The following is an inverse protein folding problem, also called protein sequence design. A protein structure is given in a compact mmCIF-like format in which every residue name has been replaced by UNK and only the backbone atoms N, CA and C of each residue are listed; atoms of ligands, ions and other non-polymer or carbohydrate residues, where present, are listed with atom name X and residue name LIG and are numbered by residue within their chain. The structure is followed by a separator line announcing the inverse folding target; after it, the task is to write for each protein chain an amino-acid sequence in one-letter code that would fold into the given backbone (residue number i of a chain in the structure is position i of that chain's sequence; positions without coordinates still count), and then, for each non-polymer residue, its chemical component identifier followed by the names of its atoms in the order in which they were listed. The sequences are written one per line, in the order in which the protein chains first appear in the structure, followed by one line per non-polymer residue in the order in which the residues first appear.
data_IF_037352750651
#
_entry.id   IF_037352750651
#
_cell.length_a   1.000
_cell.length_b   1.000
_cell.length_c   1.000
_cell.angle_alpha   90.00
_cell.angle_beta   90.00
_cell.angle_gamma   90.00
#
_symmetry.space_group_name_H-M   'P 1'
#
loop_
_entity.id
_entity.type
_entity.pdbx_description
1 polymer ?
#
# COMPACT_ATOMS: atom_id res chain seq x y z
N UNK A 1 15.49 -7.23 -12.06
CA UNK A 1 15.74 -7.31 -10.20
C UNK A 1 15.38 -6.52 -9.65
N UNK A 2 15.68 -6.78 -8.25
CA UNK A 2 14.99 -5.54 -7.29
C UNK A 2 15.79 -4.30 -7.25
N UNK A 3 14.78 -3.33 -6.90
CA UNK A 3 15.77 -2.07 -7.13
C UNK A 3 15.85 -1.78 -5.29
N UNK A 4 16.77 -0.07 -5.03
CA UNK A 4 17.35 0.11 -3.83
C UNK A 4 15.86 -0.09 -3.17
N UNK A 5 15.15 0.35 -2.94
CA UNK A 5 13.92 0.51 -2.42
C UNK A 5 13.33 -0.56 -1.78
N UNK A 6 12.56 -1.59 -2.72
CA UNK A 6 12.59 -3.34 -2.92
C UNK A 6 13.80 -3.91 -1.30
N UNK A 7 14.63 -3.87 -2.17
CA UNK A 7 15.98 -4.33 -1.21
C UNK A 7 16.33 -3.63 -0.27
N UNK A 8 15.88 -2.59 -0.12
CA UNK A 8 15.83 -1.72 1.69
C UNK A 8 14.67 -2.59 2.42
N UNK A 9 13.31 -2.38 2.19
CA UNK A 9 12.34 -3.53 2.59
C UNK A 9 12.46 -4.88 2.68
N UNK A 10 13.16 -5.93 2.37
CA UNK A 10 13.12 -6.95 2.06
C UNK A 10 14.30 -6.65 3.58
N UNK A 11 15.30 -5.66 3.71
CA UNK A 11 16.08 -6.02 4.27
C UNK A 11 15.96 -5.74 5.75
N UNK A 12 14.89 -4.78 5.71
CA UNK A 12 14.09 -4.18 7.22
C UNK A 12 13.30 -5.30 7.91
N UNK A 13 12.72 -5.84 7.04
CA UNK A 13 11.94 -7.68 7.61
C UNK A 13 12.66 -8.36 8.05
N UNK A 14 14.12 -8.99 7.09
CA UNK A 14 15.10 -9.39 7.98
C UNK A 14 15.37 -9.06 9.44
N UNK A 15 16.21 -7.92 9.51
CA UNK A 15 16.86 -7.17 10.20
C UNK A 15 15.70 -7.54 11.77
N UNK A 16 14.47 -6.34 11.36
CA UNK A 16 13.70 -6.49 12.44
C UNK A 16 13.14 -7.74 12.95
N UNK A 17 12.74 -9.05 11.95
CA UNK A 17 11.96 -10.01 12.21
C UNK A 17 10.93 -9.74 12.23
N UNK A 18 9.95 -8.50 12.08
CA UNK A 18 8.68 -8.16 12.38
C UNK A 18 7.97 -7.60 11.12
N UNK A 19 6.80 -7.27 11.40
CA UNK A 19 6.08 -6.28 9.79
C UNK A 19 6.18 -5.20 10.25
N UNK A 20 6.25 -4.63 8.88
CA UNK A 20 6.67 -3.14 8.23
C UNK A 20 5.50 -2.57 8.48
N UNK A 21 5.47 -0.80 8.62
CA UNK A 21 4.27 0.16 8.66
C UNK A 21 4.25 1.05 7.66
N UNK A 22 3.72 0.94 6.58
CA UNK A 22 3.41 1.57 5.69
C UNK A 22 2.39 2.89 6.03
N UNK A 23 2.50 4.02 5.48
CA UNK A 23 1.74 5.34 6.09
C UNK A 23 1.05 5.63 4.60
N UNK A 24 -0.27 5.51 4.52
CA UNK A 24 -1.05 6.29 2.75
C UNK A 24 -1.13 7.93 3.42
N UNK A 25 -0.46 8.48 2.87
CA UNK A 25 -1.02 10.23 2.67
C UNK A 25 -2.02 10.57 1.43
N UNK A 26 -3.16 10.54 1.26
CA UNK A 26 -4.11 11.36 0.35
C UNK A 26 -3.52 12.67 0.06
N UNK A 27 -3.51 12.97 -1.23
CA UNK A 27 -3.22 13.80 -1.76
C UNK A 27 -4.16 15.10 -1.99
N UNK A 28 -5.41 14.53 -1.89
CA UNK A 28 -6.40 15.68 -1.77
C UNK A 28 -6.92 16.21 -0.69
N UNK A 29 -7.01 15.27 0.52
CA UNK A 29 -7.21 15.89 1.97
C UNK A 29 -6.06 16.55 2.72
N UNK A 30 -5.11 16.87 2.42
CA UNK A 30 -3.81 17.49 3.08
C UNK A 30 -3.51 18.80 2.32
N UNK A 31 -3.86 20.07 2.93
CA UNK A 31 -3.09 21.20 2.83
C UNK A 31 -1.57 21.12 3.73
N UNK A 32 -0.68 21.18 1.92
CA UNK A 32 0.85 20.51 2.40
C UNK A 32 1.28 20.69 3.34
N UNK A 33 1.19 21.58 3.99
CA UNK A 33 1.61 21.78 5.50
C UNK A 33 1.54 20.81 6.74
N UNK A 34 0.19 20.57 6.52
CA UNK A 34 -0.29 19.89 7.96
C UNK A 34 0.29 17.96 6.70
N UNK A 35 0.84 18.01 5.52
CA UNK A 35 0.71 16.10 5.20
C UNK A 35 2.73 16.33 5.26
N UNK A 36 3.35 17.35 5.26
CA UNK A 36 4.67 17.54 6.09
C UNK A 36 4.98 17.16 7.74
N UNK A 37 3.62 18.21 8.78
CA UNK A 37 4.42 17.52 9.89
C UNK A 37 3.81 16.37 10.34
N UNK A 38 2.58 16.34 9.50
CA UNK A 38 1.91 14.22 9.33
C UNK A 38 3.19 13.71 9.36
N UNK A 39 3.63 13.77 8.37
CA UNK A 39 5.36 12.53 7.56
C UNK A 39 6.27 12.32 8.88
N UNK A 40 6.29 14.02 9.28
CA UNK A 40 7.62 13.98 10.39
C UNK A 40 7.22 12.81 11.49
N UNK A 41 5.69 13.26 12.35
CA UNK A 41 5.29 12.55 13.02
C UNK A 41 5.48 11.01 12.47
N UNK A 42 4.77 10.53 12.00
CA UNK A 42 4.44 9.17 11.60
C UNK A 42 6.28 8.16 11.10
N UNK A 43 7.67 9.17 10.78
CA UNK A 43 8.50 8.61 10.49
C UNK A 43 9.02 8.51 12.11
N UNK A 44 8.54 9.17 12.86
CA UNK A 44 8.89 9.04 14.54
C UNK A 44 8.35 7.78 15.12
N UNK A 45 7.24 7.29 14.58
CA UNK A 45 6.27 6.10 14.75
C UNK A 45 7.16 4.78 14.30
N UNK A 46 8.25 4.72 13.83
CA UNK A 46 9.38 4.02 13.03
C UNK A 46 8.22 3.46 11.84
N UNK A 47 7.72 3.91 11.03
CA UNK A 47 7.15 3.37 9.75
C UNK A 47 8.64 3.38 8.67
N UNK A 48 8.36 2.50 7.78
CA UNK A 48 9.43 1.85 7.01
C UNK A 48 8.97 2.83 5.68
N UNK A 49 7.72 2.81 5.27
CA UNK A 49 7.40 3.98 3.82
C UNK A 49 6.30 4.64 4.32
N UNK A 50 6.05 5.95 3.72
CA UNK A 50 5.26 6.60 2.99
C UNK A 50 4.70 6.19 1.27
N UNK A 51 3.56 5.83 1.29
CA UNK A 51 2.89 5.68 0.27
C UNK A 51 2.21 6.79 -0.11
N UNK A 52 2.09 7.56 -1.47
CA UNK A 52 1.56 8.74 -1.77
C UNK A 52 0.58 8.45 -2.97
N UNK A 53 -0.46 9.10 -2.66
CA UNK A 53 -1.51 8.64 -3.82
C UNK A 53 -2.93 9.07 -2.88
N UNK A 54 -3.55 7.96 -4.07
CA UNK A 54 -5.04 7.28 -3.67
C UNK A 54 -6.23 7.36 -4.90
N UNK A 55 -7.47 6.68 -4.69
CA UNK A 55 -8.53 6.91 -5.71
C UNK A 55 -8.91 7.88 -6.22
N UNK A 56 -9.24 9.08 -6.10
CA UNK A 56 -9.27 10.11 -6.66
C UNK A 56 -8.04 10.58 -7.73
N UNK A 57 -8.93 11.94 -8.46
CA UNK A 57 -7.81 12.43 -9.18
C UNK A 57 -7.21 13.67 -8.62
N UNK A 58 -5.94 13.42 -8.95
CA UNK A 58 -5.41 13.83 -8.57
C UNK A 58 -4.17 15.21 -9.50
N UNK A 59 -3.66 16.44 -8.46
CA UNK A 59 -3.07 17.28 -9.71
C UNK A 59 -1.59 17.06 -9.73
N UNK A 60 -0.98 16.72 -10.82
CA UNK A 60 0.32 16.01 -10.66
C UNK A 60 1.10 16.90 -10.65
N UNK A 61 1.06 18.31 -10.64
CA UNK A 61 1.93 19.73 -9.96
C UNK A 61 1.88 19.35 -8.24
N UNK A 62 1.00 19.60 -7.67
CA UNK A 62 0.33 19.50 -6.31
C UNK A 62 1.02 18.32 -5.62
N UNK A 63 0.84 16.78 -6.37
CA UNK A 63 1.03 15.40 -6.07
C UNK A 63 3.11 15.54 -6.14
N UNK A 64 3.39 16.21 -7.18
CA UNK A 64 5.25 16.85 -7.54
C UNK A 64 5.60 17.45 -6.49
N UNK A 65 5.06 18.80 -5.67
CA UNK A 65 5.39 19.66 -4.68
C UNK A 65 5.46 18.94 -3.27
N UNK A 66 4.12 18.18 -3.25
CA UNK A 66 3.77 17.65 -1.90
C UNK A 66 5.02 16.43 -1.70
N UNK A 67 5.44 15.47 -2.49
CA UNK A 67 6.24 14.70 -2.32
C UNK A 67 7.68 15.35 -2.41
N UNK A 68 8.23 16.40 -3.07
CA UNK A 68 9.27 17.48 -3.07
C UNK A 68 9.73 17.61 -1.32
N UNK A 69 8.63 18.05 -0.87
CA UNK A 69 8.88 18.78 0.51
C UNK A 69 8.43 17.33 1.61
N UNK A 70 8.24 16.61 1.48
CA UNK A 70 8.14 15.09 1.99
C UNK A 70 10.09 14.95 1.93
N UNK A 71 10.61 14.75 0.82
CA UNK A 71 11.76 14.17 0.80
C UNK A 71 12.92 14.87 1.50
N UNK A 72 12.51 16.70 1.99
CA UNK A 72 13.02 17.35 2.26
C UNK A 72 12.68 16.90 4.39
N UNK A 73 11.42 16.46 4.36
CA UNK A 73 11.30 16.56 5.67
C UNK A 73 11.92 15.47 6.76
N UNK A 74 11.56 14.25 5.66
CA UNK A 74 11.77 12.54 6.20
C UNK A 74 12.50 11.33 5.16
N UNK A 75 12.71 10.98 6.32
CA UNK A 75 14.16 9.81 5.22
C UNK A 75 13.53 8.57 4.49
N UNK A 76 12.36 8.21 5.06
CA UNK A 76 12.11 7.10 4.82
C UNK A 76 11.43 7.30 3.37
N UNK A 77 11.30 6.33 2.33
CA UNK A 77 10.93 5.80 1.31
C UNK A 77 9.70 6.31 1.22
N UNK A 78 9.34 7.52 -0.19
CA UNK A 78 8.01 7.71 -0.67
C UNK A 78 7.91 7.40 -2.17
N UNK A 79 6.75 6.06 -1.90
CA UNK A 79 6.51 5.62 -2.64
C UNK A 79 5.14 6.00 -3.30
N UNK A 80 4.93 6.18 -4.76
CA UNK A 80 3.87 6.37 -5.54
C UNK A 80 2.58 5.30 -5.71
N UNK A 81 0.98 5.35 -5.13
CA UNK A 81 0.20 4.79 -5.04
C UNK A 81 -1.02 5.12 -5.84
N UNK A 82 -0.66 5.63 -7.12
CA UNK A 82 -1.60 6.74 -7.70
C UNK A 82 -3.22 5.85 -8.42
N UNK A 83 -3.67 6.35 -8.17
CA UNK A 83 -4.76 5.58 -8.45
C UNK A 83 -5.20 6.04 -10.35
N UNK A 84 -4.39 6.60 -10.52
CA UNK A 84 -4.57 7.06 -12.50
C UNK A 84 -2.80 7.24 -12.73
N UNK A 85 -2.72 7.45 -14.16
CA UNK A 85 -1.35 7.68 -14.84
C UNK A 85 -1.04 9.27 -14.81
N UNK A 86 -1.40 10.17 -14.26
CA UNK A 86 -1.89 11.21 -13.96
C UNK A 86 -0.84 11.92 -12.21
N UNK A 87 -0.87 10.68 -11.63
CA UNK A 87 -0.19 10.63 -10.44
C UNK A 87 1.19 10.20 -11.00
N UNK A 88 1.55 9.67 -11.85
CA UNK A 88 3.19 9.75 -11.96
C UNK A 88 3.80 10.51 -11.67
N UNK A 89 4.77 10.70 -10.95
CA UNK A 89 6.00 12.24 -10.92
C UNK A 89 7.03 11.85 -10.93
N UNK A 90 8.30 12.39 -11.03
CA UNK A 90 9.65 11.74 -11.26
C UNK A 90 10.14 12.23 -9.26
N UNK A 91 9.42 13.10 -8.82
CA UNK A 91 10.28 13.32 -7.62
C UNK A 91 10.20 12.08 -6.06
N UNK A 92 9.36 11.13 -6.41
CA UNK A 92 9.23 9.68 -5.55
C UNK A 92 10.37 8.98 -5.63
N UNK A 93 10.71 8.15 -4.58
CA UNK A 93 11.58 6.66 -4.43
C UNK A 93 11.42 5.61 -5.28
N UNK A 94 9.94 5.30 -5.43
CA UNK A 94 9.64 4.45 -5.98
C UNK A 94 8.25 4.09 -6.56
N UNK A 95 7.69 3.52 -7.10
CA UNK A 95 6.06 3.46 -7.71
C UNK A 95 5.46 1.77 -7.01
N UNK A 96 4.53 2.09 -6.56
CA UNK A 96 3.53 0.72 -6.70
C UNK A 96 3.13 -0.10 -8.33
N UNK A 97 4.01 -0.35 -8.81
CA UNK A 97 3.15 -0.52 -10.31
C UNK A 97 2.23 -1.74 -10.05
N UNK A 98 1.30 -1.27 -10.19
CA UNK A 98 0.01 -2.08 -9.33
C UNK A 98 -0.42 -2.49 -10.81
N UNK A 99 -1.09 -3.74 -10.85
CA UNK A 99 -2.11 -4.03 -12.19
C UNK A 99 -3.69 -5.05 -11.25
N UNK A 100 -4.15 -4.30 -11.14
CA UNK A 100 -5.61 -4.26 -10.50
C UNK A 100 -6.32 -5.81 -10.91
N UNK A 101 -5.76 -7.39 -10.64
CA UNK A 101 -5.72 -8.48 -11.37
C UNK A 101 -7.42 -8.72 -11.55
N UNK A 102 -8.32 -8.14 -9.93
CA UNK A 102 -9.85 -8.98 -9.77
C UNK A 102 -10.86 -7.41 -10.76
N UNK A 103 -10.10 -6.45 -11.84
CA UNK A 103 -10.55 -5.73 -12.15
C UNK A 103 -11.55 -6.16 -13.13
N UNK A 104 -12.81 -5.84 -13.28
CA UNK A 104 -13.56 -6.49 -14.83
C UNK A 104 -13.43 -5.45 -15.91
N UNK A 105 -12.55 -3.88 -15.72
CA UNK A 105 -11.68 -3.15 -16.85
C UNK A 105 -10.44 -3.53 -17.16
N UNK A 106 -10.14 -3.81 -18.65
CA UNK A 106 -8.75 -3.75 -18.71
C UNK A 106 -7.96 -2.90 -18.37
N UNK A 107 -8.28 -2.02 -18.49
CA UNK A 107 -7.53 -0.49 -18.20
C UNK A 107 -6.59 -0.50 -17.59
N UNK A 108 -7.41 -1.43 -16.08
CA UNK A 108 -6.54 -1.49 -14.76
C UNK A 108 -5.83 -2.31 -14.48
N UNK A 109 -6.04 -3.63 -15.22
CA UNK A 109 -5.64 -4.44 -15.23
C UNK A 109 -4.10 -4.84 -16.30
N UNK A 110 -3.94 -3.69 -17.55
CA UNK A 110 -2.58 -3.80 -18.46
C UNK A 110 -2.76 -2.55 -19.09
N UNK A 111 -3.88 -2.02 -19.24
CA UNK A 111 -3.67 -0.72 -19.96
C UNK A 111 -2.80 0.30 -19.59
N UNK A 112 -3.39 1.29 -18.59
CA UNK A 112 -2.64 2.24 -17.57
C UNK A 112 -1.29 1.72 -16.82
N UNK A 113 -1.35 0.58 -16.94
CA UNK A 113 0.62 -0.42 -16.71
C UNK A 113 1.68 0.44 -18.21
N UNK A 114 1.11 -0.26 -19.54
CA UNK A 114 1.46 0.07 -20.59
C UNK A 114 1.54 1.91 -20.87
N UNK A 115 0.51 2.10 -20.51
CA UNK A 115 0.59 3.59 -20.42
C UNK A 115 1.55 4.24 -19.94
N UNK A 116 1.79 3.97 -18.81
CA UNK A 116 2.57 4.92 -17.67
C UNK A 116 4.01 4.04 -17.59
N UNK A 117 4.26 2.64 -18.01
CA UNK A 117 5.55 2.49 -18.00
C UNK A 117 7.04 3.48 -18.83
N UNK A 118 6.59 3.96 -19.85
CA UNK A 118 7.50 5.36 -20.35
C UNK A 118 7.84 5.78 -19.67
N UNK A 119 6.66 6.60 -19.02
CA UNK A 119 6.95 7.66 -18.01
C UNK A 119 8.10 6.99 -16.81
N UNK A 120 7.22 6.54 -16.08
CA UNK A 120 8.23 5.45 -14.99
C UNK A 120 9.82 5.48 -15.06
N UNK A 121 9.91 4.73 -16.63
CA UNK A 121 11.10 4.66 -16.90
C UNK A 121 11.86 5.98 -17.14
N UNK A 122 11.48 6.49 -17.94
CA UNK A 122 12.16 8.35 -17.90
C UNK A 122 11.86 9.15 -16.94
N UNK A 123 11.35 9.01 -15.76
CA UNK A 123 11.74 9.08 -14.39
C UNK A 123 12.54 8.58 -13.46
N UNK A 124 13.17 7.50 -13.61
CA UNK A 124 13.99 6.68 -13.26
C UNK A 124 13.30 6.24 -12.06
N UNK A 125 11.79 6.01 -11.64
CA UNK A 125 11.27 5.62 -10.40
C UNK A 125 11.37 3.95 -10.55
N UNK A 126 11.59 3.54 -9.43
CA UNK A 126 11.67 1.72 -9.04
C UNK A 126 10.58 1.55 -9.11
N UNK A 127 10.23 0.76 -10.35
CA UNK A 127 8.98 0.30 -10.38
C UNK A 127 8.83 -1.14 -9.40
N UNK A 128 7.55 -1.13 -8.12
CA UNK A 128 7.42 -2.52 -7.70
C UNK A 128 6.36 -3.14 -8.18
N UNK A 129 6.44 -4.29 -8.69
CA UNK A 129 5.63 -5.39 -9.43
C UNK A 129 4.49 -6.01 -8.54
N UNK A 130 3.68 -5.14 -8.48
CA UNK A 130 2.49 -5.67 -7.20
C UNK A 130 1.16 -5.73 -8.06
N UNK A 131 0.21 -7.09 -7.75
CA UNK A 131 -0.40 -7.97 -7.85
C UNK A 131 -1.80 -6.68 -6.72
N UNK A 132 -2.35 -5.45 -6.84
CA UNK A 132 -3.39 -5.42 -6.40
C UNK A 132 -4.81 -5.95 -6.36
N UNK A 133 -5.49 -6.44 -5.14
CA UNK A 133 -7.00 -7.41 -4.84
C UNK A 133 -7.62 -6.47 -3.83
N UNK A 134 -8.61 -5.78 -4.44
CA UNK A 134 -9.46 -5.71 -4.14
C UNK A 134 -10.47 -6.72 -3.29
N UNK A 135 -11.23 -5.96 -1.90
CA UNK A 135 -11.30 -7.39 -0.99
C UNK A 135 -12.37 -6.48 -0.22
N UNK A 136 -13.93 -7.27 -0.59
CA UNK A 136 -15.16 -6.48 -0.63
C UNK A 136 -15.45 -5.68 -1.68
N UNK A 137 -17.03 -4.58 -1.25
CA UNK A 137 -17.46 -4.20 -1.87
C UNK A 137 -17.50 -2.61 -1.46
N UNK A 138 -18.25 -1.44 -2.35
CA UNK A 138 -18.75 0.04 -1.67
C UNK A 138 -17.45 0.67 -1.32
N UNK A 139 -16.29 0.69 -1.33
CA UNK A 139 -15.69 1.96 -1.55
C UNK A 139 -14.93 1.92 -2.59
N UNK A 140 -14.78 3.27 -2.61
CA UNK A 140 -13.76 4.24 -3.40
C UNK A 140 -12.61 3.50 -4.66
N UNK A 141 -12.13 2.34 -4.23
CA UNK A 141 -10.97 1.25 -4.88
C UNK A 141 -11.91 0.28 -5.62
N UNK A 142 -13.04 -0.20 -5.17
CA UNK A 142 -13.81 -0.87 -5.84
C UNK A 142 -14.35 -0.04 -7.20
N UNK A 143 -15.28 0.97 -6.54
CA UNK A 143 -16.09 1.32 -7.73
C UNK A 143 -14.92 1.75 -8.88
N UNK A 144 -14.10 2.75 -8.35
CA UNK A 144 -13.16 3.48 -9.38
C UNK A 144 -12.35 2.64 -10.65
N UNK A 145 -11.74 1.33 -9.73
CA UNK A 145 -11.36 0.19 -10.25
C UNK A 145 -11.92 -0.38 -10.71
N UNK A 146 -13.58 -0.46 -11.27
CA UNK A 146 -14.43 -1.54 -11.80
C UNK A 146 -14.19 -3.03 -11.17
N UNK A 147 -13.86 -3.20 -9.98
CA UNK A 147 -13.23 -4.28 -9.14
C UNK A 147 -14.22 -5.69 -8.79
N UNK A 148 -14.50 -6.38 -9.59
CA UNK A 148 -15.40 -7.65 -8.82
C UNK A 148 -14.59 -7.71 -7.32
N UNK A 149 -15.35 -7.43 -6.62
CA UNK A 149 -14.52 -7.64 -4.89
C UNK A 149 -14.72 -9.39 -4.52
N UNK A 150 -13.51 -9.86 -3.93
CA UNK A 150 -13.23 -10.36 -3.60
C UNK A 150 -14.06 -10.75 -2.32
N UNK A 151 -14.86 -11.61 -1.92
CA UNK A 151 -15.54 -11.85 -0.29
C UNK A 151 -15.07 -11.67 0.75
N UNK A 152 -15.16 -11.32 1.22
CA UNK A 152 -14.17 -11.69 2.97
C UNK A 152 -14.17 -12.82 3.57
N UNK A 153 -15.28 -13.56 2.90
CA UNK A 153 -15.39 -14.72 3.88
C UNK A 153 -14.84 -15.64 2.27
N UNK A 154 -14.65 -15.49 1.32
CA UNK A 154 -13.87 -16.54 0.09
C UNK A 154 -12.65 -16.56 0.09
N UNK A 155 -11.42 -16.91 1.33
CA UNK A 155 -9.77 -16.72 1.03
C UNK A 155 -9.31 -17.85 0.21
N UNK A 156 -9.31 -18.90 -0.25
CA UNK A 156 -9.32 -19.17 -1.75
C UNK A 156 -9.55 -18.41 -3.06
N UNK A 157 -10.31 -17.83 -2.91
CA UNK A 157 -10.43 -16.78 -4.65
C UNK A 157 -8.98 -15.75 -4.23
N UNK A 158 -8.89 -15.44 -3.55
CA UNK A 158 -7.69 -14.51 -2.97
C UNK A 158 -6.38 -15.27 -3.10
N UNK A 159 -6.29 -16.18 -2.53
CA UNK A 159 -5.27 -17.24 -3.03
C UNK A 159 -4.93 -17.57 -4.04
N UNK A 160 -6.01 -17.74 -4.99
CA UNK A 160 -5.77 -18.23 -6.48
C UNK A 160 -5.44 -17.42 -6.97
N UNK A 161 -5.54 -15.93 -7.29
CA UNK A 161 -5.20 -14.69 -7.63
C UNK A 161 -3.73 -14.26 -7.11
N UNK A 162 -3.65 -14.25 -6.31
CA UNK A 162 -2.38 -14.29 -5.55
C UNK A 162 -0.95 -15.21 -5.94
N UNK A 163 -1.57 -16.65 -5.88
CA UNK A 163 -0.84 -17.34 -6.97
C UNK A 163 -0.58 -17.51 -8.58
N UNK A 164 -1.89 -16.89 -8.88
CA UNK A 164 -1.41 -16.50 -10.29
C UNK A 164 -0.77 -15.31 -10.61
N UNK A 165 -0.53 -14.03 -9.71
CA UNK A 165 0.32 -12.98 -9.73
C UNK A 165 1.87 -13.51 -9.37
N UNK A 166 2.27 -14.58 -8.75
CA UNK A 166 3.47 -15.29 -8.29
C UNK A 166 4.14 -15.58 -9.72
N UNK A 167 3.08 -16.45 -10.48
CA UNK A 167 3.56 -16.84 -11.76
C UNK A 167 3.83 -15.61 -12.96
N UNK A 168 3.15 -15.16 -13.18
CA UNK A 168 3.04 -13.65 -13.33
C UNK A 168 4.48 -12.70 -13.12
N UNK A 169 5.37 -13.23 -12.74
CA UNK A 169 6.49 -12.72 -12.12
C UNK A 169 5.87 -11.40 -11.02
N UNK A 170 4.73 -11.29 -10.26
CA UNK A 170 5.04 -10.05 -9.36
C UNK A 170 5.40 -10.45 -8.37
N UNK A 171 6.58 -9.36 -7.47
CA UNK A 171 6.95 -9.90 -6.08
C UNK A 171 6.35 -8.91 -4.92
N UNK A 172 5.44 -8.33 -5.20
CA UNK A 172 4.57 -7.80 -4.02
C UNK A 172 2.69 -8.42 -4.30
N UNK A 173 2.17 -8.35 -3.32
CA UNK A 173 0.72 -8.49 -3.26
C UNK A 173 0.16 -7.51 -2.62
N UNK A 174 -1.06 -7.07 -3.02
CA UNK A 174 -1.53 -5.82 -2.05
C UNK A 174 -3.14 -6.19 -1.74
N UNK A 175 -3.32 -6.85 -0.65
CA UNK A 175 -4.76 -6.96 -0.46
C UNK A 175 -5.42 -6.09 0.45
N UNK A 176 -6.56 -5.20 -0.66
CA UNK A 176 -7.07 -3.58 -0.17
C UNK A 176 -8.48 -3.77 0.40
N UNK A 177 -8.99 -3.75 1.73
CA UNK A 177 -10.52 -3.74 2.12
C UNK A 177 -11.00 -2.28 1.57
N UNK A 178 -10.54 -1.38 1.15
CA UNK A 178 -10.60 -0.36 0.65
C UNK A 178 -10.52 1.10 1.87
N UNK A 179 -10.40 2.27 1.33
CA UNK A 179 -10.40 3.37 2.51
C UNK A 179 -11.80 3.50 2.90
N UNK A 180 -11.57 3.59 4.13
CA UNK A 180 -13.27 3.88 4.78
C UNK A 180 -14.28 2.35 5.03
N UNK A 181 -13.33 1.48 4.46
CA UNK A 181 -13.87 0.23 4.87
C UNK A 181 -14.54 -0.14 6.08
N UNK A 182 -15.76 -0.84 6.66
CA UNK A 182 -15.80 -1.19 7.48
C UNK A 182 -15.47 -1.92 8.56
N UNK A 183 -14.56 -3.27 7.89
CA UNK A 183 -13.90 -3.89 8.24
C UNK A 183 -12.62 -4.62 7.56
N UNK A 184 -11.28 -4.55 7.99
CA UNK A 184 -10.33 -5.13 7.58
C UNK A 184 -10.40 -6.55 6.87
N UNK A 185 -8.89 -6.49 6.12
CA UNK A 185 -9.11 -8.04 5.47
C UNK A 185 -8.61 -9.09 6.22
N UNK A 186 -9.26 -10.61 6.30
CA UNK A 186 -9.67 -11.40 7.26
C UNK A 186 -8.46 -11.97 7.62
N UNK A 187 -7.98 -12.18 8.78
CA UNK A 187 -6.35 -13.16 8.93
C UNK A 187 -6.51 -14.52 8.17
N UNK A 188 -7.73 -15.26 8.07
CA UNK A 188 -7.84 -16.48 7.08
C UNK A 188 -7.50 -16.23 5.86
N UNK A 189 -8.14 -14.87 5.46
CA UNK A 189 -7.37 -14.55 3.54
C UNK A 189 -6.09 -14.43 3.79
N UNK A 190 -5.21 -13.57 4.32
CA UNK A 190 -3.99 -13.50 5.04
C UNK A 190 -3.30 -14.83 4.67
N UNK A 191 -3.42 -15.43 5.90
CA UNK A 191 -3.03 -16.77 5.86
C UNK A 191 -3.11 -18.13 4.28
N UNK A 192 -4.14 -18.05 3.85
CA UNK A 192 -4.59 -18.76 2.56
C UNK A 192 -3.62 -17.97 1.49
N UNK A 193 -3.03 -16.57 1.37
CA UNK A 193 -2.53 -16.05 0.68
C UNK A 193 -1.06 -16.44 1.05
N UNK A 194 -0.45 -15.86 1.78
CA UNK A 194 0.70 -16.48 2.93
C UNK A 194 1.09 -17.81 2.39
N UNK A 195 0.10 -18.89 2.64
CA UNK A 195 0.46 -20.36 2.01
C UNK A 195 0.96 -20.47 0.33
N UNK A 196 0.63 -19.53 -0.69
CA UNK A 196 0.58 -19.73 -1.77
C UNK A 196 1.90 -18.95 -2.54
N UNK A 197 1.60 -17.68 -1.81
CA UNK A 197 2.74 -16.41 -2.42
C UNK A 197 4.10 -15.78 -1.52
N UNK A 198 4.88 -16.31 -2.15
CA UNK A 198 6.11 -15.86 -1.80
C UNK A 198 6.88 -14.92 -1.47
N UNK A 199 6.74 -13.88 -2.34
CA UNK A 199 6.94 -12.38 -2.56
C UNK A 199 6.51 -11.63 -1.10
N UNK A 200 6.35 -10.23 -1.25
CA UNK A 200 6.06 -9.44 -0.74
C UNK A 200 4.31 -9.04 -0.39
N UNK A 201 4.21 -9.25 0.88
CA UNK A 201 2.59 -9.08 1.11
C UNK A 201 2.06 -7.81 2.03
N UNK A 202 1.04 -7.08 1.54
CA UNK A 202 1.04 -5.61 1.88
C UNK A 202 -0.36 -6.23 1.96
N UNK A 203 -1.03 -5.56 3.32
CA UNK A 203 -2.43 -5.33 3.64
C UNK A 203 -2.74 -4.12 4.05
N UNK A 204 -3.87 -3.76 3.38
CA UNK A 204 -4.63 -2.25 4.02
C UNK A 204 -5.85 -2.37 3.49
N UNK A 205 -6.78 -1.15 4.21
CA UNK A 205 -8.19 -0.51 4.99
C UNK A 205 -8.41 -1.68 5.58
N UNK A 206 -9.49 -0.37 6.45
CA UNK A 206 -10.42 -1.11 7.58
C UNK A 206 -9.47 -1.22 8.54
N UNK A 207 -8.21 -0.88 8.53
CA UNK A 207 -7.18 -1.51 9.65
C UNK A 207 -7.16 -0.16 11.43
N UNK A 208 -8.19 -0.37 12.03
CA UNK A 208 -8.35 0.53 13.16
C UNK A 208 -7.88 1.02 14.88
N UNK A 209 -7.71 -0.82 14.81
CA UNK A 209 -7.03 -1.39 16.03
C UNK A 209 -5.55 -2.05 16.25
N UNK A 210 -5.08 -2.08 17.47
CA UNK A 210 -3.63 -2.88 17.25
C UNK A 210 -4.24 -4.49 17.37
N UNK A 211 -5.19 -4.74 18.20
CA UNK A 211 -5.42 -6.45 18.12
C UNK A 211 -5.27 -6.68 16.74
N UNK A 212 -6.11 -5.89 15.74
CA UNK A 212 -6.49 -6.22 13.89
C UNK A 212 -5.30 -6.21 13.53
N UNK A 213 -4.31 -5.55 13.62
CA UNK A 213 -3.18 -4.88 13.27
C UNK A 213 -2.06 -6.47 13.26
N UNK A 214 -1.92 -6.78 14.84
CA UNK A 214 -1.17 -7.92 15.18
C UNK A 214 -1.75 -9.38 14.45
N UNK A 215 -3.09 -8.99 14.75
CA UNK A 215 -3.93 -10.82 13.85
C UNK A 215 -3.27 -11.24 12.28
N UNK A 216 -3.59 -9.67 11.75
CA UNK A 216 -3.36 -9.68 10.39
C UNK A 216 -1.60 -10.14 9.89
N UNK A 217 -0.96 -9.67 10.69
CA UNK A 217 0.88 -9.85 10.94
C UNK A 217 1.21 -11.22 10.97
N UNK A 218 0.60 -11.73 12.33
CA UNK A 218 0.45 -13.11 12.33
C UNK A 218 0.20 -14.28 11.89
N UNK A 219 -0.73 -13.77 10.59
CA UNK A 219 -1.24 -14.38 9.83
C UNK A 219 -0.76 -14.35 8.41
N UNK A 220 0.95 -13.06 8.74
CA UNK A 220 1.85 -13.68 7.36
C UNK A 220 1.86 -12.39 6.66
N UNK A 221 1.12 -11.41 7.05
CA UNK A 221 1.30 -9.87 6.06
C UNK A 221 2.92 -9.67 6.39
N UNK A 222 3.65 -8.71 5.71
CA UNK A 222 4.63 -8.38 5.53
C UNK A 222 4.71 -6.98 5.95
N UNK A 223 3.86 -6.16 5.76
CA UNK A 223 3.66 -4.73 5.78
C UNK A 223 2.07 -4.38 5.73
N UNK A 224 1.54 -3.23 6.79
CA UNK A 224 0.31 -2.77 7.05
C UNK A 224 0.63 -1.75 6.14
N UNK A 225 -0.69 -1.45 5.50
CA UNK A 225 -1.15 -0.16 5.31
C UNK A 225 -1.94 0.98 6.15
N UNK A 226 -1.85 1.71 6.64
CA UNK A 226 -2.52 2.52 7.44
C UNK A 226 -2.74 4.08 6.59
N UNK A 227 -4.08 4.48 6.27
CA UNK A 227 -4.46 5.55 5.40
C UNK A 227 -5.95 6.02 6.46
N UNK A 228 -7.19 6.17 6.10
CA UNK A 228 -7.90 7.02 7.02
C UNK A 228 -8.00 7.42 8.18
N UNK A 229 -7.37 6.25 9.25
CA UNK A 229 -7.09 6.58 10.66
C UNK A 229 -6.55 8.09 10.51
N UNK A 230 -5.61 8.69 9.99
CA UNK A 230 -5.07 9.77 9.69
C UNK A 230 -5.47 10.56 10.16
N UNK A 231 -7.02 10.72 9.24
CA UNK A 231 -8.12 11.83 9.24
C UNK A 231 -8.57 12.49 10.31
N UNK A 232 -8.48 11.41 11.65
CA UNK A 232 -9.66 12.14 12.62
C UNK A 232 -8.40 12.53 13.90
N UNK A 233 -8.67 13.35 14.70
CA UNK A 233 -7.90 13.96 15.90
C UNK A 233 -7.59 12.90 16.50
N UNK A 234 -6.31 12.81 17.23
CA UNK A 234 -5.59 11.42 18.21
C UNK A 234 -5.33 10.62 17.61
N UNK A 235 -5.47 10.52 15.90
CA UNK A 235 -4.60 9.21 15.21
C UNK A 235 -3.33 9.00 15.71
N UNK A 236 -2.75 9.77 15.54
CA UNK A 236 -1.14 9.58 15.78
C UNK A 236 -0.90 8.52 17.15
N UNK A 237 -1.72 8.61 18.18
CA UNK A 237 -1.56 7.89 19.08
C UNK A 237 -1.68 6.36 18.58
N UNK A 238 -2.83 6.65 18.42
CA UNK A 238 -3.66 4.82 18.02
C UNK A 238 -2.26 4.42 16.48
N UNK A 239 -2.29 5.26 15.79
CA UNK A 239 -1.30 4.74 14.95
C UNK A 239 0.34 4.09 15.70
N UNK A 240 1.13 5.03 16.81
CA UNK A 240 1.42 4.34 17.83
C UNK A 240 1.82 3.14 18.20
N UNK A 241 0.14 3.19 18.57
CA UNK A 241 -0.27 1.81 19.24
C UNK A 241 -0.40 1.00 18.65
N UNK A 242 -0.58 1.10 16.96
CA UNK A 242 -1.08 -0.34 15.86
C UNK A 242 1.03 -0.22 16.16
N UNK A 243 1.60 0.25 15.41
CA UNK A 243 3.06 0.22 15.71
C UNK A 243 4.13 -0.39 16.25
N UNK A 244 3.21 -0.24 17.91
CA UNK A 244 4.45 -1.02 18.84
C UNK A 244 3.35 -2.44 18.67
N UNK A 245 2.12 -2.62 18.74
CA UNK A 245 1.72 -4.04 18.21
C UNK A 245 2.52 -5.03 17.20
N UNK A 246 2.28 -4.61 16.29
CA UNK A 246 2.76 -5.30 15.18
C UNK A 246 4.41 -5.74 15.53
N UNK A 247 4.87 -5.31 15.97
CA UNK A 247 6.36 -5.51 16.99
C UNK A 247 6.39 -6.33 17.66
N UNK A 248 5.48 -6.61 18.26
CA UNK A 248 5.89 -7.63 19.33
C UNK A 248 5.39 -9.13 18.49
N UNK A 249 5.16 -8.60 17.06
CA UNK A 249 4.91 -10.22 16.39
C UNK A 249 6.25 -10.52 15.46
N UNK A 250 6.93 -11.61 16.16
CA UNK A 250 8.23 -12.15 15.21
C UNK A 250 7.63 -12.95 14.29
N UNK A 251 8.21 -12.49 13.39
CA UNK A 251 8.20 -13.18 11.84
C UNK A 251 9.58 -14.62 11.74
#
# INVERSE_FOLDING_TARGET
MAGKVETNLLSQLKKKKNALLFVLIDSEISKMNSSVKLAKEVEKTGASAILVGGSSATDQIEMADLIKQLKKAVKIPKILFPGNITGVVPQADAILFSSLLNSENPYFISQAQALGAPTVLKFGLEALPTAYLVIGEGTSAWFVGSARGIPFDKPKIAAAYSLAAQFLGMRFVYLEAGSGASSSVRPEMVRAVRKVFKGFLIVGGGIREPKTAKDIVKAGADALVIGTLLENKGSLKKLTEIAKAIRTVKK
#
